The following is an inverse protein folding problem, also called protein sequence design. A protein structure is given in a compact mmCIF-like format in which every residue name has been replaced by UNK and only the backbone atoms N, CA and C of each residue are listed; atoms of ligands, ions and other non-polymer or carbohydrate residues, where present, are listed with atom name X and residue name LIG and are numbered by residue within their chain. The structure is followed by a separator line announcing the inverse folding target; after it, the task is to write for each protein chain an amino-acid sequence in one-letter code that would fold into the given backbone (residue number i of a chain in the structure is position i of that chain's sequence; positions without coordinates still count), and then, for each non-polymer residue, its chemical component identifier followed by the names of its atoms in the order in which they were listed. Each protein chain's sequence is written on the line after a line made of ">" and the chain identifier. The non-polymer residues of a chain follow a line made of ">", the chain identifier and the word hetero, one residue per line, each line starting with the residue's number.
data_IF_884586473047
#
_entry.id   IF_884586473047
#
_cell.length_a   1.000
_cell.length_b   1.000
_cell.length_c   1.000
_cell.angle_alpha   90.00
_cell.angle_beta   90.00
_cell.angle_gamma   90.00
#
_symmetry.space_group_name_H-M   'P 1'
#
loop_
_entity.id
_entity.type
_entity.pdbx_description
1 polymer ?
#
# COMPACT_ATOMS: atom_id res chain seq x y z
N UNK A 1 -53.20 -25.47 -22.16
CA UNK A 1 -51.74 -24.85 -22.70
C UNK A 1 -51.80 -24.02 -20.80
N UNK A 2 -50.48 -24.32 -20.53
CA UNK A 2 -50.02 -23.54 -19.44
C UNK A 2 -48.87 -22.31 -19.79
N UNK A 3 -49.09 -21.74 -19.78
CA UNK A 3 -48.19 -20.26 -20.25
C UNK A 3 -47.17 -19.92 -18.87
N UNK A 4 -45.90 -20.86 -19.33
CA UNK A 4 -44.55 -20.44 -18.04
C UNK A 4 -44.29 -18.85 -18.52
N UNK A 5 -44.63 -17.81 -17.84
CA UNK A 5 -43.96 -16.65 -17.00
C UNK A 5 -42.59 -16.58 -16.88
N UNK A 6 -41.35 -16.55 -17.77
CA UNK A 6 -40.04 -16.16 -16.98
C UNK A 6 -39.80 -15.04 -16.75
N UNK A 7 -40.06 -15.08 -15.43
CA UNK A 7 -39.45 -13.57 -14.18
C UNK A 7 -38.10 -13.08 -14.50
N UNK A 8 -37.52 -12.22 -15.62
CA UNK A 8 -36.23 -11.90 -14.79
C UNK A 8 -36.02 -11.59 -13.78
N UNK A 9 -35.15 -11.65 -13.36
CA UNK A 9 -34.50 -11.26 -11.86
C UNK A 9 -33.71 -10.60 -12.54
N UNK A 10 -34.27 -9.15 -12.19
CA UNK A 10 -33.19 -8.25 -12.24
C UNK A 10 -32.74 -8.11 -10.90
N UNK A 11 -31.31 -8.30 -10.88
CA UNK A 11 -30.34 -8.35 -10.09
C UNK A 11 -29.82 -6.68 -9.73
N UNK A 12 -30.63 -5.77 -9.25
CA UNK A 12 -30.09 -4.41 -8.38
C UNK A 12 -29.14 -4.36 -7.85
N UNK A 13 -27.55 -3.87 -8.29
CA UNK A 13 -26.98 -3.98 -7.40
C UNK A 13 -26.94 -2.42 -6.86
N UNK A 14 -27.01 -3.30 -5.34
CA UNK A 14 -27.41 -1.56 -4.56
C UNK A 14 -26.19 -1.18 -4.96
N UNK A 15 -26.44 0.26 -4.94
CA UNK A 15 -25.60 1.27 -4.89
C UNK A 15 -25.02 1.77 -3.14
N UNK A 16 -23.88 1.70 -3.03
CA UNK A 16 -23.21 2.07 -1.71
C UNK A 16 -24.22 3.24 -1.14
N UNK A 17 -24.78 2.78 0.23
CA UNK A 17 -24.99 4.30 1.17
C UNK A 17 -23.72 5.24 0.93
N UNK A 18 -24.16 6.66 0.76
CA UNK A 18 -23.56 7.45 0.87
C UNK A 18 -22.51 7.52 1.99
N UNK A 19 -21.36 7.88 1.60
CA UNK A 19 -20.57 7.54 2.72
C UNK A 19 -19.65 6.83 2.60
N UNK A 20 -19.91 5.34 2.34
CA UNK A 20 -19.39 3.82 2.10
C UNK A 20 -18.56 3.56 0.91
N UNK A 21 -17.14 3.10 0.73
CA UNK A 21 -16.53 2.92 -0.42
C UNK A 21 -17.39 1.78 -1.28
N UNK A 22 -17.28 1.25 -2.53
CA UNK A 22 -17.81 -0.12 -3.24
C UNK A 22 -16.92 -1.07 -1.85
N UNK A 23 -18.05 -2.33 -1.68
CA UNK A 23 -17.41 -2.92 -0.91
C UNK A 23 -16.38 -3.66 -1.26
N UNK A 24 -15.89 -4.13 -2.44
CA UNK A 24 -14.53 -4.43 -2.96
C UNK A 24 -12.77 -3.37 -2.64
N UNK A 25 -13.38 -2.43 -2.15
CA UNK A 25 -12.28 -1.75 -1.35
C UNK A 25 -12.05 -1.73 -0.12
N UNK A 26 -12.92 -2.55 0.39
CA UNK A 26 -13.20 -3.19 1.90
C UNK A 26 -12.13 -3.72 2.53
N UNK A 27 -11.34 -4.60 2.04
CA UNK A 27 -10.32 -5.19 1.70
C UNK A 27 -9.06 -5.16 0.93
N UNK A 28 -7.68 -4.95 1.11
CA UNK A 28 -6.64 -5.16 0.87
C UNK A 28 -6.00 -6.62 1.12
N UNK A 29 -6.01 -6.90 -0.32
CA UNK A 29 -5.59 -8.60 -0.55
C UNK A 29 -3.90 -8.54 -0.47
N UNK A 30 -3.47 -7.79 -1.18
CA UNK A 30 -1.86 -7.64 -1.55
C UNK A 30 -1.42 -6.22 -1.84
N UNK A 31 -0.13 -5.93 -1.44
CA UNK A 31 0.81 -4.76 -2.45
C UNK A 31 1.81 -5.35 -3.30
N UNK A 32 1.68 -4.98 -4.08
CA UNK A 32 2.57 -5.35 -5.35
C UNK A 32 3.83 -4.11 -5.15
N UNK A 33 4.48 -4.89 -4.79
CA UNK A 33 6.34 -3.82 -4.02
C UNK A 33 7.29 -4.29 -5.25
N UNK A 34 7.40 -3.47 -5.89
CA UNK A 34 8.83 -3.49 -7.22
C UNK A 34 10.06 -3.41 -7.10
N UNK A 35 11.02 -4.44 -7.41
CA UNK A 35 12.34 -4.32 -6.49
C UNK A 35 13.26 -4.46 -7.42
N UNK A 36 14.32 -4.18 -7.37
CA UNK A 36 15.62 -4.42 -8.54
C UNK A 36 16.33 -5.49 -8.00
N UNK A 37 16.69 -5.48 -6.21
CA UNK A 37 16.89 -6.94 -5.91
C UNK A 37 16.20 -7.53 -4.69
N UNK A 38 15.71 -8.71 -5.42
CA UNK A 38 14.87 -9.39 -4.30
C UNK A 38 15.67 -10.42 -3.25
N UNK A 39 16.87 -10.37 -3.68
CA UNK A 39 18.04 -11.29 -2.48
C UNK A 39 18.05 -10.16 -1.60
N UNK A 40 18.67 -9.23 -1.95
CA UNK A 40 18.72 -7.99 -0.89
C UNK A 40 17.46 -7.86 -0.22
N UNK A 41 16.69 -7.27 -0.99
CA UNK A 41 15.40 -7.37 0.04
C UNK A 41 14.46 -8.10 1.00
N UNK A 42 14.99 -9.66 0.89
CA UNK A 42 14.70 -10.66 1.64
C UNK A 42 15.45 -10.92 3.08
N UNK A 43 17.05 -10.30 2.51
CA UNK A 43 18.12 -10.40 3.81
C UNK A 43 17.49 -9.06 4.34
N UNK A 44 17.42 -8.09 3.93
CA UNK A 44 17.27 -6.59 5.24
C UNK A 44 15.82 -6.95 5.94
N UNK A 45 15.11 -7.45 5.36
CA UNK A 45 13.27 -7.51 6.10
C UNK A 45 13.48 -8.85 6.81
N UNK A 46 14.80 -10.23 6.59
CA UNK A 46 15.38 -10.85 7.67
C UNK A 46 15.82 -10.54 8.92
N UNK A 47 16.79 -9.59 8.62
CA UNK A 47 17.41 -8.61 9.65
C UNK A 47 16.13 -7.88 10.40
N UNK A 48 15.06 -7.48 9.82
CA UNK A 48 14.02 -6.63 10.77
C UNK A 48 13.23 -7.50 11.47
N UNK A 49 13.48 -9.21 11.46
CA UNK A 49 12.70 -10.34 11.38
C UNK A 49 11.99 -10.20 11.20
N UNK A 50 11.38 -10.32 9.68
CA UNK A 50 10.67 -10.87 9.00
C UNK A 50 11.13 -12.01 8.06
N UNK A 51 11.62 -13.10 8.66
CA UNK A 51 12.33 -13.81 7.72
C UNK A 51 11.48 -14.90 7.03
N UNK A 52 10.20 -14.94 7.27
CA UNK A 52 9.20 -15.63 6.29
C UNK A 52 8.83 -15.38 5.26
N UNK A 53 9.73 -15.68 3.77
CA UNK A 53 9.38 -15.22 2.53
C UNK A 53 9.44 -16.99 1.75
N UNK A 54 8.23 -16.73 1.02
CA UNK A 54 7.83 -17.66 0.02
C UNK A 54 8.37 -17.17 -1.04
N UNK A 55 9.77 -17.50 -2.13
CA UNK A 55 10.33 -17.49 -2.81
C UNK A 55 9.79 -18.46 -3.80
N UNK A 56 8.95 -17.58 -5.02
CA UNK A 56 8.76 -18.55 -6.24
C UNK A 56 9.77 -18.64 -7.45
N UNK A 57 10.66 -17.98 -7.37
CA UNK A 57 12.23 -17.88 -8.13
C UNK A 57 11.76 -17.33 -9.05
N UNK A 58 12.56 -17.53 -10.48
CA UNK A 58 12.13 -16.99 -11.94
C UNK A 58 10.69 -17.47 -12.43
N UNK A 59 9.65 -16.63 -13.04
CA UNK A 59 8.53 -16.66 -13.28
C UNK A 59 7.88 -16.28 -14.37
N UNK A 60 7.44 -16.50 -15.92
CA UNK A 60 7.34 -16.18 -16.91
C UNK A 60 5.69 -15.70 -17.12
N UNK A 61 5.26 -14.43 -16.79
CA UNK A 61 3.99 -14.48 -16.78
C UNK A 61 3.28 -13.52 -18.26
N UNK A 62 2.54 -14.43 -18.80
CA UNK A 62 1.54 -13.74 -19.91
C UNK A 62 1.21 -12.44 -19.57
N UNK A 63 0.79 -11.29 -20.05
CA UNK A 63 0.35 -10.59 -19.64
C UNK A 63 -0.09 -9.51 -20.79
N UNK A 64 -1.47 -8.73 -20.71
CA UNK A 64 -1.98 -7.74 -21.53
C UNK A 64 -1.65 -6.30 -21.19
N UNK A 65 -0.91 -5.73 -21.42
CA UNK A 65 -0.12 -4.27 -21.10
C UNK A 65 -0.80 -3.20 -22.09
N UNK A 66 -1.11 -2.06 -21.47
CA UNK A 66 -2.01 -1.32 -22.56
C UNK A 66 -2.47 -2.04 -23.55
N UNK A 67 -2.98 -2.60 -23.47
CA UNK A 67 -4.24 -3.71 -24.52
C UNK A 67 -3.28 -4.44 -25.39
N UNK A 68 -2.03 -4.73 -24.99
CA UNK A 68 -1.14 -5.10 -26.30
C UNK A 68 -0.82 -6.77 -25.36
N UNK A 69 -0.98 -7.80 -25.93
CA UNK A 69 0.22 -8.85 -25.37
C UNK A 69 1.35 -8.85 -25.32
N UNK A 70 2.02 -9.18 -24.33
CA UNK A 70 3.21 -9.44 -23.94
C UNK A 70 3.77 -10.51 -23.15
N UNK A 71 5.11 -10.99 -22.58
CA UNK A 71 5.56 -11.64 -22.08
C UNK A 71 6.65 -11.21 -21.17
N UNK A 72 6.35 -10.98 -20.00
CA UNK A 72 6.89 -10.44 -18.88
C UNK A 72 7.41 -11.54 -17.80
N UNK A 73 9.00 -11.66 -17.55
CA UNK A 73 9.73 -12.80 -17.09
C UNK A 73 10.23 -12.06 -15.33
N UNK A 74 9.87 -12.07 -14.27
CA UNK A 74 9.76 -11.68 -13.16
C UNK A 74 10.33 -12.45 -12.14
N UNK A 75 11.28 -12.36 -10.92
CA UNK A 75 11.67 -12.88 -10.07
C UNK A 75 10.69 -12.85 -8.92
N UNK A 76 9.67 -13.62 -8.19
CA UNK A 76 8.48 -13.22 -7.44
C UNK A 76 8.81 -13.85 -6.16
N UNK A 77 8.75 -13.04 -5.25
CA UNK A 77 8.64 -13.64 -3.78
C UNK A 77 7.23 -12.54 -2.63
N UNK A 78 7.12 -13.57 -2.03
CA UNK A 78 5.67 -13.17 -1.00
C UNK A 78 6.22 -13.07 0.40
N UNK A 79 5.69 -11.89 0.92
CA UNK A 79 5.85 -12.31 2.46
C UNK A 79 4.70 -11.50 3.06
N UNK A 80 4.39 -11.98 4.37
CA UNK A 80 3.30 -11.48 4.95
C UNK A 80 3.66 -10.66 6.34
N UNK A 81 3.19 -9.79 6.05
CA UNK A 81 3.35 -8.48 7.33
C UNK A 81 2.32 -8.16 8.18
N UNK A 82 2.17 -8.88 9.08
CA UNK A 82 0.80 -8.69 9.83
C UNK A 82 -0.31 -9.23 9.34
N UNK A 83 -0.16 -9.89 8.83
CA UNK A 83 -1.25 -10.53 7.53
C UNK A 83 -1.77 -10.30 6.51
N UNK A 84 -0.97 -8.90 6.37
CA UNK A 84 -0.86 -8.17 5.13
C UNK A 84 0.57 -9.35 4.00
N UNK A 85 -0.40 -9.35 2.82
CA UNK A 85 0.26 -10.43 1.55
C UNK A 85 1.42 -9.36 1.16
N UNK A 86 2.37 -9.64 0.61
CA UNK A 86 3.42 -8.47 0.45
C UNK A 86 4.05 -9.20 -1.01
N UNK A 87 3.58 -9.10 -2.54
CA UNK A 87 4.47 -9.57 -3.10
C UNK A 87 6.03 -8.84 -3.73
N UNK A 88 6.98 -9.02 -3.54
CA UNK A 88 8.15 -8.44 -4.07
C UNK A 88 8.53 -8.96 -5.24
N UNK A 89 8.11 -7.88 -6.69
CA UNK A 89 8.36 -8.51 -7.92
C UNK A 89 9.21 -7.67 -8.65
N UNK A 90 10.64 -8.30 -9.09
CA UNK A 90 11.63 -8.03 -9.82
C UNK A 90 11.43 -8.34 -11.26
N UNK A 91 10.95 -6.78 -12.35
CA UNK A 91 11.33 -7.60 -13.30
C UNK A 91 12.34 -7.88 -13.86
N UNK A 92 13.11 -8.95 -14.46
CA UNK A 92 13.84 -9.65 -15.62
C UNK A 92 14.09 -9.04 -16.95
N UNK A 93 12.67 -9.37 -17.22
CA UNK A 93 12.88 -8.85 -18.94
C UNK A 93 10.95 -8.62 -19.52
N UNK A 94 10.83 -8.22 -21.01
CA UNK A 94 9.76 -8.09 -20.77
C UNK A 94 9.07 -6.82 -20.59
N UNK A 95 7.51 -6.55 -21.61
CA UNK A 95 7.14 -5.32 -20.97
C UNK A 95 6.07 -5.47 -20.03
N UNK A 96 6.06 -4.56 -19.53
CA UNK A 96 5.30 -4.47 -18.33
C UNK A 96 4.64 -3.64 -17.65
N UNK A 97 3.58 -3.46 -16.71
CA UNK A 97 3.72 -2.39 -15.69
C UNK A 97 4.35 -2.23 -14.75
N UNK A 98 5.30 -3.12 -14.21
CA UNK A 98 5.96 -3.54 -12.90
C UNK A 98 7.72 -3.24 -13.55
N UNK A 99 7.86 -3.05 -14.99
CA UNK A 99 9.21 -2.78 -15.29
C UNK A 99 9.06 -1.72 -15.91
N UNK A 100 8.08 -0.53 -16.24
CA UNK A 100 8.24 0.78 -16.61
C UNK A 100 7.75 1.16 -15.23
N UNK A 101 7.41 1.06 -14.38
CA UNK A 101 7.04 1.35 -12.94
C UNK A 101 9.33 1.89 -12.26
N UNK A 102 9.59 0.39 -12.46
CA UNK A 102 10.87 0.35 -11.65
C UNK A 102 11.86 1.58 -12.69
N UNK A 103 11.74 1.57 -14.10
CA UNK A 103 12.34 2.37 -15.00
C UNK A 103 11.72 3.75 -14.61
N UNK A 104 10.71 3.99 -14.12
CA UNK A 104 10.19 5.65 -14.01
C UNK A 104 10.40 5.75 -12.65
N UNK A 105 10.03 5.82 -11.87
CA UNK A 105 10.05 5.40 -10.60
C UNK A 105 11.08 5.22 -9.62
N UNK A 106 11.53 4.16 -9.55
CA UNK A 106 12.62 3.15 -9.18
C UNK A 106 12.16 1.93 -8.38
N UNK A 107 12.07 1.67 -6.92
CA UNK A 107 11.35 0.63 -5.98
C UNK A 107 10.75 1.22 -5.31
N UNK A 108 9.67 0.40 -5.08
CA UNK A 108 8.44 0.88 -4.32
C UNK A 108 7.29 -0.25 -4.15
N UNK A 109 6.06 0.72 -3.67
CA UNK A 109 4.58 -0.16 -3.91
C UNK A 109 4.17 0.40 -5.24
N UNK A 110 4.02 -0.31 -6.14
CA UNK A 110 3.52 0.26 -7.39
C UNK A 110 2.05 -0.07 -7.50
N UNK A 111 1.25 -0.82 -7.06
CA UNK A 111 0.02 -1.56 -6.92
C UNK A 111 -1.01 -1.76 -5.62
N UNK A 112 -2.41 -1.51 -4.63
CA UNK A 112 -2.62 -1.95 -3.97
C UNK A 112 -3.65 -2.77 -4.77
N UNK A 113 -3.67 -4.11 -3.96
CA UNK A 113 -4.79 -5.23 -4.68
C UNK A 113 -5.89 -5.52 -3.96
N UNK A 114 -6.76 -5.64 -4.19
CA UNK A 114 -8.19 -5.78 -3.69
C UNK A 114 -9.06 -7.25 -4.33
N UNK A 115 -9.48 -7.67 -3.22
CA UNK A 115 -10.28 -9.14 -3.41
C UNK A 115 -11.36 -8.61 -3.89
N UNK A 116 -11.87 -9.10 -5.19
CA UNK A 116 -13.29 -9.54 -5.69
C UNK A 116 -13.76 -10.70 -4.90
N UNK A 117 -15.20 -10.46 -5.03
CA UNK A 117 -15.79 -11.83 -4.28
C UNK A 117 -15.68 -12.78 -5.46
N UNK A 118 -15.76 -12.30 -6.50
CA UNK A 118 -15.68 -13.37 -7.70
C UNK A 118 -15.29 -12.96 -8.98
N UNK A 119 -15.30 -13.73 -9.68
CA UNK A 119 -14.79 -12.78 -11.28
C UNK A 119 -15.92 -11.89 -11.86
N UNK A 120 -17.07 -12.51 -12.02
CA UNK A 120 -18.55 -11.47 -11.96
C UNK A 120 -18.07 -10.16 -11.80
N UNK A 121 -17.67 -10.11 -9.75
CA UNK A 121 -17.69 -9.11 -9.19
C UNK A 121 -16.41 -7.97 -9.85
N UNK A 122 -15.51 -8.54 -10.08
CA UNK A 122 -13.78 -8.09 -10.99
C UNK A 122 -14.52 -7.57 -12.01
N UNK A 123 -15.51 -8.20 -12.81
CA UNK A 123 -15.25 -7.57 -14.21
C UNK A 123 -16.83 -6.49 -14.45
N UNK A 124 -17.40 -6.71 -12.94
CA UNK A 124 -18.71 -5.36 -12.57
C UNK A 124 -17.64 -4.53 -12.44
N UNK A 125 -16.58 -4.04 -11.61
CA UNK A 125 -15.93 -3.13 -11.22
C UNK A 125 -14.81 -2.51 -12.08
N UNK A 126 -14.24 -3.61 -12.78
CA UNK A 126 -13.52 -2.78 -14.02
C UNK A 126 -14.64 -1.96 -14.78
N UNK A 127 -16.03 -2.56 -15.58
CA UNK A 127 -16.38 -2.05 -16.33
C UNK A 127 -16.95 -0.65 -16.07
N UNK A 128 -17.17 -0.69 -14.14
CA UNK A 128 -17.70 0.88 -13.46
C UNK A 128 -16.66 1.57 -13.55
N UNK A 129 -15.13 1.19 -13.54
CA UNK A 129 -14.04 2.14 -13.72
C UNK A 129 -13.90 2.85 -14.94
N UNK A 130 -14.03 1.92 -15.49
CA UNK A 130 -13.76 1.93 -16.79
C UNK A 130 -15.45 3.26 -18.15
N UNK A 131 -16.36 3.22 -16.91
CA UNK A 131 -17.43 4.17 -17.50
C UNK A 131 -17.26 5.33 -16.75
N UNK A 132 -15.93 5.21 -15.83
CA UNK A 132 -15.21 6.39 -15.11
C UNK A 132 -14.04 7.23 -15.68
N UNK A 133 -13.91 6.42 -16.67
CA UNK A 133 -12.88 7.21 -17.60
C UNK A 133 -11.39 6.42 -16.97
N UNK A 134 -11.42 5.52 -15.75
CA UNK A 134 -9.91 4.51 -15.87
C UNK A 134 -10.02 3.52 -16.92
N UNK A 135 -8.71 3.68 -17.49
CA UNK A 135 -8.07 2.58 -18.75
C UNK A 135 -7.90 1.44 -17.38
N UNK A 136 -7.66 0.11 -18.60
CA UNK A 136 -7.21 -1.21 -18.26
C UNK A 136 -5.68 -0.94 -18.09
N UNK A 137 -4.87 -1.08 -17.31
CA UNK A 137 -3.20 -1.13 -17.60
C UNK A 137 -2.68 -1.86 -17.70
N UNK A 138 -3.13 -3.14 -17.07
CA UNK A 138 -2.46 -4.36 -17.16
C UNK A 138 -3.19 -5.52 -16.77
N UNK A 139 -3.90 -6.35 -17.67
CA UNK A 139 -4.22 -8.27 -16.79
C UNK A 139 -3.47 -8.74 -17.09
N UNK A 140 -3.66 -9.79 -16.32
CA UNK A 140 -3.01 -11.34 -16.18
C UNK A 140 -3.86 -12.17 -15.42
N UNK A 141 -3.69 -13.63 -16.37
CA UNK A 141 -4.08 -15.03 -15.56
C UNK A 141 -3.12 -16.07 -15.40
N UNK A 142 -3.65 -16.75 -14.26
CA UNK A 142 -2.24 -17.55 -13.85
C UNK A 142 -2.92 -18.35 -12.76
N UNK A 143 -1.95 -19.46 -12.93
CA UNK A 143 -2.13 -20.56 -11.66
C UNK A 143 -2.46 -19.95 -10.29
N UNK A 144 -2.84 -19.92 -9.34
CA UNK A 144 -2.73 -19.60 -7.85
C UNK A 144 -2.06 -20.47 -7.23
N UNK A 145 -1.78 -21.54 -7.74
CA UNK A 145 -1.59 -22.79 -6.44
C UNK A 145 -2.92 -23.47 -5.95
N UNK A 146 -4.11 -22.47 -5.61
CA UNK A 146 -5.55 -23.04 -5.83
C UNK A 146 -6.46 -22.83 -6.60
N UNK A 147 -6.21 -22.73 -7.99
CA UNK A 147 -6.87 -22.23 -9.05
C UNK A 147 -6.61 -21.23 -9.56
N UNK A 148 -7.38 -20.76 -10.87
CA UNK A 148 -7.16 -19.51 -11.57
C UNK A 148 -7.32 -18.23 -10.30
N UNK A 149 -5.89 -17.88 -10.44
CA UNK A 149 -6.29 -16.49 -10.25
C UNK A 149 -6.15 -15.38 -11.82
N UNK A 150 -6.73 -13.88 -11.57
CA UNK A 150 -7.19 -13.16 -12.33
C UNK A 150 -6.94 -11.49 -12.05
N UNK A 151 -6.12 -11.00 -12.49
CA UNK A 151 -5.24 -9.81 -11.56
C UNK A 151 -5.48 -9.05 -12.74
N UNK A 152 -6.16 -7.56 -12.62
CA UNK A 152 -6.73 -6.61 -13.46
C UNK A 152 -5.98 -5.39 -12.77
N UNK A 153 -4.98 -4.45 -13.52
CA UNK A 153 -4.41 -3.47 -12.48
C UNK A 153 -5.21 -2.37 -13.64
N UNK A 154 -5.81 -1.25 -13.13
CA UNK A 154 -6.55 -0.49 -13.60
C UNK A 154 -5.11 1.28 -13.73
N UNK A 155 -5.36 1.61 -14.37
CA UNK A 155 -4.66 2.94 -14.40
C UNK A 155 -5.03 4.57 -13.59
N UNK A 156 -4.94 4.17 -12.53
CA UNK A 156 -5.25 5.34 -11.18
C UNK A 156 -4.25 5.97 -10.91
N UNK A 157 -2.65 5.82 -11.11
CA UNK A 157 -1.30 6.22 -10.38
C UNK A 157 -1.65 7.79 -10.72
N UNK A 158 -1.80 8.39 -11.93
CA UNK A 158 -2.14 9.80 -12.28
C UNK A 158 -2.82 10.59 -11.09
N UNK A 159 -3.75 10.19 -11.08
CA UNK A 159 -4.88 10.96 -10.47
C UNK A 159 -5.04 10.51 -8.71
N UNK A 160 -4.97 9.11 -8.50
CA UNK A 160 -4.68 8.30 -7.23
C UNK A 160 -3.70 7.92 -6.53
N UNK A 161 -2.56 8.22 -7.41
CA UNK A 161 -0.98 8.01 -6.84
C UNK A 161 -0.24 5.92 -6.34
N UNK A 162 -1.26 5.61 -6.88
CA UNK A 162 -0.82 4.22 -6.52
C UNK A 162 -1.78 3.57 -8.14
N UNK A 163 -1.37 2.19 -8.19
CA UNK A 163 -2.80 1.43 -9.42
C UNK A 163 -3.38 1.05 -8.23
N UNK A 164 -4.14 0.72 -8.72
CA UNK A 164 -5.49 0.18 -8.09
C UNK A 164 -5.68 -1.49 -9.04
N UNK A 165 -5.58 -2.46 -8.24
CA UNK A 165 -4.94 -3.74 -8.32
C UNK A 165 -6.69 -4.94 -8.01
N UNK A 166 -7.09 -5.17 -8.91
CA UNK A 166 -8.32 -6.43 -8.57
C UNK A 166 -8.32 -7.60 -9.01
N UNK A 167 -8.52 -8.45 -7.97
CA UNK A 167 -8.10 -9.66 -8.01
C UNK A 167 -9.20 -10.51 -8.16
N UNK A 168 -9.52 -11.49 -8.56
CA UNK A 168 -10.42 -12.65 -8.55
C UNK A 168 -9.52 -14.40 -8.10
N UNK A 169 -10.11 -15.06 -7.22
CA UNK A 169 -9.39 -16.05 -7.26
C UNK A 169 -8.45 -16.06 -5.91
N UNK A 170 -7.73 -17.11 -6.10
CA UNK A 170 -7.04 -17.58 -4.63
C UNK A 170 -5.43 -17.96 -4.93
N UNK A 171 -4.56 -17.09 -4.24
CA UNK A 171 -3.28 -17.20 -4.06
C UNK A 171 -2.66 -18.26 -2.76
N UNK A 172 -2.10 -18.89 -3.15
CA UNK A 172 -1.64 -20.03 -1.96
C UNK A 172 -1.48 -19.19 -0.82
N UNK A 173 -1.91 -19.23 0.76
CA UNK A 173 -1.20 -18.27 1.80
C UNK A 173 -0.07 -17.98 1.80
N UNK A 174 0.16 -16.69 2.07
CA UNK A 174 2.38 -16.58 2.07
C UNK A 174 2.00 -17.38 3.59
N UNK A 175 3.52 -17.52 3.50
CA UNK A 175 4.16 -18.24 4.93
C UNK A 175 3.56 -18.04 5.70
N UNK A 176 3.41 -18.84 6.84
CA UNK A 176 3.17 -18.34 8.26
C UNK A 176 3.81 -17.23 8.77
N UNK A 177 3.33 -15.74 9.14
CA UNK A 177 4.29 -15.11 10.26
C UNK A 177 5.07 -15.55 11.32
N UNK A 178 6.03 -14.99 11.61
CA UNK A 178 6.59 -15.52 13.06
C UNK A 178 5.03 -15.38 14.13
N UNK A 179 5.51 -16.08 15.38
CA UNK A 179 4.04 -16.34 16.14
C UNK A 179 4.01 -14.69 16.80
N UNK A 180 5.07 -14.20 16.78
CA UNK A 180 4.96 -12.75 17.17
C UNK A 180 5.47 -11.69 15.95
N UNK A 181 4.94 -10.30 15.51
CA UNK A 181 5.72 -9.19 14.66
C UNK A 181 6.68 -8.85 15.83
N UNK A 182 8.14 -9.06 15.28
CA UNK A 182 8.92 -8.23 16.24
C UNK A 182 8.62 -6.93 16.97
N UNK A 183 9.40 -7.13 18.22
CA UNK A 183 9.02 -5.91 18.45
C UNK A 183 7.12 -5.57 18.75
N UNK A 184 6.61 -6.81 18.99
CA UNK A 184 5.01 -6.18 18.85
C UNK A 184 4.70 -5.43 17.90
N UNK A 185 5.17 -5.57 16.55
CA UNK A 185 4.68 -4.44 15.34
C UNK A 185 3.53 -4.68 14.88
N UNK A 186 2.48 -3.76 14.41
CA UNK A 186 1.46 -4.11 14.34
C UNK A 186 1.05 -2.72 13.27
N UNK A 187 0.92 -3.42 11.88
CA UNK A 187 0.55 -2.67 10.48
C UNK A 187 -0.61 -1.71 11.18
N UNK A 188 -0.23 -0.22 10.80
CA UNK A 188 -1.42 0.48 10.99
C UNK A 188 -2.34 0.92 10.35
N UNK A 189 -0.85 1.76 9.16
CA UNK A 189 -1.27 2.45 7.66
C UNK A 189 -0.53 2.34 6.54
N UNK A 190 -1.10 2.63 5.58
CA UNK A 190 -0.44 2.65 4.39
C UNK A 190 -0.45 4.07 4.07
N UNK A 191 0.93 5.13 3.71
CA UNK A 191 0.88 6.20 3.76
C UNK A 191 1.41 6.76 2.24
N UNK A 192 0.83 7.74 1.66
CA UNK A 192 1.16 8.74 0.76
C UNK A 192 1.62 10.04 0.75
N UNK A 193 2.65 10.35 -0.02
CA UNK A 193 3.09 11.73 0.11
C UNK A 193 2.59 12.28 -1.33
N UNK A 194 1.75 13.55 -1.50
CA UNK A 194 1.18 13.96 -2.30
C UNK A 194 1.45 15.82 -2.37
N UNK A 195 1.54 16.01 -3.04
CA UNK A 195 1.31 17.67 -3.54
C UNK A 195 -0.17 18.77 -3.08
N UNK A 196 -1.42 17.76 -3.59
CA UNK A 196 -2.63 18.57 -3.11
C UNK A 196 -3.29 17.20 -2.48
N UNK A 197 -3.64 17.48 -1.89
CA UNK A 197 -5.24 16.50 -0.49
C UNK A 197 -6.01 16.88 -1.54
N UNK A 198 -6.33 17.97 -2.05
CA UNK A 198 -8.11 18.37 -2.54
C UNK A 198 -7.94 17.19 -3.88
N UNK A 199 -7.12 17.68 -4.67
CA UNK A 199 -7.23 17.19 -6.07
C UNK A 199 -7.20 15.59 -5.84
N UNK A 200 -6.36 14.76 -5.24
CA UNK A 200 -6.14 13.65 -4.38
C UNK A 200 -7.79 12.94 -4.03
N UNK A 201 -8.48 13.66 -3.06
CA UNK A 201 -9.67 13.35 -2.53
C UNK A 201 -10.48 13.79 -3.51
N UNK A 202 -11.05 14.85 -4.49
CA UNK A 202 -11.75 14.76 -5.80
C UNK A 202 -11.71 13.46 -6.17
N UNK A 203 -10.49 13.14 -6.90
CA UNK A 203 -10.46 11.94 -7.34
C UNK A 203 -10.76 10.61 -7.11
N UNK A 204 -10.48 10.08 -5.96
CA UNK A 204 -11.04 9.02 -5.31
C UNK A 204 -12.40 9.12 -4.93
N UNK A 205 -13.26 10.42 -4.49
CA UNK A 205 -14.44 10.54 -4.44
C UNK A 205 -15.08 10.14 -5.55
N UNK A 206 -14.87 10.51 -7.02
CA UNK A 206 -15.03 10.22 -8.02
C UNK A 206 -15.24 9.12 -8.17
N UNK A 207 -14.16 8.09 -8.31
CA UNK A 207 -14.46 6.98 -8.55
C UNK A 207 -15.14 6.16 -6.58
N UNK A 208 -15.67 6.86 -6.16
CA UNK A 208 -16.47 6.06 -4.95
C UNK A 208 -15.78 6.16 -3.56
N UNK A 209 -14.73 6.28 -3.02
CA UNK A 209 -14.43 6.64 -2.17
C UNK A 209 -14.80 7.64 -1.32
N UNK A 210 -14.66 7.55 0.00
CA UNK A 210 -15.67 8.84 0.73
C UNK A 210 -14.49 10.31 0.61
N UNK A 211 -15.06 11.19 1.03
CA UNK A 211 -14.06 12.20 1.22
C UNK A 211 -12.72 12.40 1.94
N UNK A 212 -11.54 12.57 1.79
CA UNK A 212 -10.56 12.63 2.73
C UNK A 212 -10.68 13.01 3.90
N UNK A 213 -10.74 13.36 5.52
CA UNK A 213 -10.83 13.86 6.02
C UNK A 213 -9.77 14.40 6.85
N UNK A 214 -9.28 15.74 6.94
CA UNK A 214 -8.17 17.26 6.02
C UNK A 214 -7.74 17.30 7.61
N UNK A 215 -6.52 17.03 8.11
CA UNK A 215 -6.15 17.53 9.15
C UNK A 215 -5.02 18.21 9.29
N UNK A 216 -4.65 19.57 10.32
CA UNK A 216 -3.31 20.11 10.04
C UNK A 216 -3.10 19.83 11.74
N UNK A 217 -2.42 18.83 11.77
CA UNK A 217 -1.53 18.48 13.38
C UNK A 217 -0.78 19.26 14.04
N UNK A 218 -0.80 19.53 15.14
CA UNK A 218 0.41 20.14 15.85
C UNK A 218 1.26 19.42 16.37
N UNK A 219 2.63 19.16 15.84
CA UNK A 219 3.49 18.43 16.01
C UNK A 219 4.74 19.16 17.41
N UNK A 220 5.29 18.32 17.88
CA UNK A 220 6.43 18.30 18.95
C UNK A 220 7.53 17.89 18.62
N UNK A 221 8.73 18.25 19.36
CA UNK A 221 9.81 17.45 19.33
C UNK A 221 10.15 16.72 18.20
N UNK A 222 10.20 17.75 17.41
CA UNK A 222 10.65 17.32 15.68
C UNK A 222 11.89 17.39 15.43
N UNK A 223 12.48 16.03 14.87
CA UNK A 223 13.83 15.49 14.52
C UNK A 223 14.09 15.36 13.16
N UNK A 224 14.78 15.99 12.32
CA UNK A 224 15.15 15.78 10.93
C UNK A 224 16.90 15.28 10.87
N UNK A 225 17.13 14.05 10.40
CA UNK A 225 18.33 13.62 10.38
C UNK A 225 19.59 13.73 11.84
N UNK A 226 18.64 13.80 13.18
CA UNK A 226 19.32 13.69 14.08
C UNK A 226 19.49 14.89 14.58
N UNK A 227 18.98 16.32 13.89
CA UNK A 227 19.20 17.39 14.35
C UNK A 227 17.66 18.04 14.75
N UNK A 228 17.48 18.74 15.57
CA UNK A 228 16.50 19.61 15.92
C UNK A 228 15.59 20.18 14.63
N UNK A 229 14.28 19.50 14.72
CA UNK A 229 13.44 19.78 13.21
C UNK A 229 12.35 21.29 13.31
N UNK A 230 12.27 21.67 12.40
CA UNK A 230 11.05 22.35 11.80
C UNK A 230 10.13 22.40 11.18
N UNK A 231 9.67 21.32 10.48
CA UNK A 231 8.70 21.52 9.72
C UNK A 231 7.58 21.21 9.67
N UNK A 232 6.37 21.33 8.55
CA UNK A 232 5.10 21.23 8.71
C UNK A 232 4.07 20.48 8.07
N UNK A 233 3.29 19.94 8.10
CA UNK A 233 2.25 19.21 7.12
C UNK A 233 1.14 19.09 6.45
N UNK A 234 -0.04 18.67 6.40
CA UNK A 234 -1.55 18.42 6.17
C UNK A 234 -1.63 17.22 6.03
N UNK A 235 -2.60 16.19 6.79
CA UNK A 235 -2.68 14.76 6.58
C UNK A 235 -4.04 14.96 6.15
N UNK A 236 -4.11 14.19 4.90
CA UNK A 236 -5.46 13.67 4.78
C UNK A 236 -5.39 12.03 5.46
N UNK A 237 -6.80 11.68 5.63
CA UNK A 237 -7.41 10.29 6.47
C UNK A 237 -8.43 9.75 5.24
N UNK A 238 -8.61 8.57 4.86
CA UNK A 238 -9.07 7.46 4.52
C UNK A 238 -9.10 6.46 5.71
N UNK A 239 -10.22 6.11 6.02
CA UNK A 239 -10.44 5.23 6.76
C UNK A 239 -11.50 4.22 6.93
N UNK A 240 -11.26 3.24 5.48
CA UNK A 240 -12.26 2.16 5.09
C UNK A 240 -10.91 0.62 5.27
N UNK A 241 -11.80 -0.14 5.45
CA UNK A 241 -11.31 -1.70 5.37
C UNK A 241 -10.60 -1.24 7.52
N UNK A 242 -9.43 -2.21 7.29
CA UNK A 242 -8.86 -2.66 8.82
C UNK A 242 -7.90 -1.89 9.05
N UNK A 243 -7.01 -0.80 7.90
CA UNK A 243 -5.51 -0.44 7.95
C UNK A 243 -6.31 1.32 7.51
N UNK A 244 -5.68 2.44 8.44
CA UNK A 244 -6.00 3.33 7.87
C UNK A 244 -4.92 3.90 7.05
N UNK A 245 -5.16 4.80 5.80
CA UNK A 245 -4.64 5.34 4.67
C UNK A 245 -4.46 6.75 5.25
N UNK A 246 -2.70 7.03 5.51
CA UNK A 246 -2.42 8.33 5.35
C UNK A 246 -2.20 9.18 4.33
N UNK A 247 -2.56 10.21 3.82
CA UNK A 247 -2.15 11.41 2.70
C UNK A 247 -1.51 12.33 3.28
N UNK A 248 0.27 12.56 3.16
CA UNK A 248 1.00 13.41 3.33
C UNK A 248 1.29 14.53 2.39
N UNK A 249 0.82 15.76 2.52
CA UNK A 249 1.31 17.32 1.70
C UNK A 249 2.15 18.20 2.68
N UNK A 250 3.25 17.66 2.72
CA UNK A 250 4.59 18.86 3.34
C UNK A 250 4.24 20.48 2.84
N UNK A 251 4.15 21.16 3.88
CA UNK A 251 4.34 22.54 3.79
C UNK A 251 5.13 23.05 4.10
N UNK A 252 6.18 22.74 5.19
CA UNK A 252 7.46 23.05 4.85
C UNK A 252 8.52 22.63 5.37
N UNK A 253 9.56 22.21 5.78
CA UNK A 253 10.79 21.29 5.63
C UNK A 253 11.97 22.06 6.59
N UNK A 254 13.35 21.05 6.05
CA UNK A 254 13.07 20.22 5.58
C UNK A 254 12.37 18.81 5.94
N UNK A 255 12.30 17.71 5.48
CA UNK A 255 10.87 16.68 6.09
C UNK A 255 11.61 15.29 4.87
N UNK A 256 11.50 14.25 5.11
CA UNK A 256 11.47 13.12 4.67
C UNK A 256 10.64 12.63 3.45
N UNK A 257 9.53 13.66 3.74
CA UNK A 257 8.32 13.44 2.59
C UNK A 257 8.77 14.58 1.72
N UNK A 258 9.83 15.55 2.31
CA UNK A 258 9.94 16.79 0.16
C UNK A 258 11.05 16.02 -0.21
N UNK A 259 12.14 15.10 0.70
CA UNK A 259 13.38 14.28 -0.02
C UNK A 259 12.18 13.40 -0.94
N UNK A 260 11.30 12.75 -0.58
CA UNK A 260 10.91 11.61 -0.95
C UNK A 260 9.67 12.70 -2.81
N UNK A 261 9.51 13.46 -2.46
CA UNK A 261 8.77 14.26 -3.67
C UNK A 261 10.08 14.42 -4.46
N UNK A 262 11.26 14.73 -4.13
CA UNK A 262 12.28 15.33 -5.09
C UNK A 262 12.64 14.25 -5.68
N UNK A 263 12.58 12.81 -5.42
CA UNK A 263 13.29 11.75 -5.64
C UNK A 263 12.37 10.89 -6.26
N UNK A 264 11.15 10.99 -6.35
CA UNK A 264 9.95 9.53 -6.52
C UNK A 264 9.09 10.73 -7.46
N UNK A 265 8.83 12.20 -6.80
CA UNK A 265 7.19 12.57 -7.03
C UNK A 265 6.40 11.96 -6.23
N UNK A 266 4.97 11.77 -6.58
CA UNK A 266 4.47 11.57 -5.47
C UNK A 266 3.89 10.02 -5.58
N UNK A 267 3.53 9.79 -4.14
CA UNK A 267 3.22 8.17 -4.08
C UNK A 267 2.77 7.57 -3.20
N UNK A 268 3.63 6.49 -2.85
CA UNK A 268 3.68 5.11 -1.75
C UNK A 268 4.80 5.85 -1.07
N UNK A 269 4.83 6.04 0.03
CA UNK A 269 5.96 6.43 1.24
C UNK A 269 6.11 5.35 2.03
N UNK A 270 5.74 4.57 2.94
CA UNK A 270 5.83 4.48 3.72
C UNK A 270 4.61 3.25 4.49
N UNK A 271 4.90 2.18 4.87
CA UNK A 271 3.89 1.46 5.84
C UNK A 271 4.29 1.67 7.46
N UNK A 272 3.35 2.15 8.04
CA UNK A 272 3.15 2.51 9.80
C UNK A 272 3.01 1.69 10.15
N UNK A 273 3.58 1.04 11.63
CA UNK A 273 3.79 0.03 12.60
C UNK A 273 3.37 0.93 13.92
N UNK A 274 2.16 0.47 14.92
CA UNK A 274 2.34 0.77 15.91
C UNK A 274 3.12 -0.60 16.79
N UNK A 275 3.97 -0.13 17.50
CA UNK A 275 5.22 -0.40 18.65
C UNK A 275 4.75 -0.42 19.70
N UNK A 276 4.99 -1.13 20.99
CA UNK A 276 5.38 -1.61 22.11
C UNK A 276 6.08 0.00 22.87
N UNK A 277 7.48 -0.15 22.28
CA UNK A 277 8.36 0.62 22.76
C UNK A 277 9.56 1.24 21.32
N UNK A 278 8.95 2.66 20.98
CA UNK A 278 9.22 2.94 19.76
C UNK A 278 11.11 3.29 19.71
N UNK A 279 11.30 3.26 20.84
CA UNK A 279 13.01 3.95 21.55
C UNK A 279 13.51 2.91 21.45
N UNK A 280 13.20 1.44 21.94
CA UNK A 280 13.87 0.11 21.41
C UNK A 280 13.91 -0.18 20.41
N UNK A 281 12.55 -0.23 19.80
CA UNK A 281 12.54 -0.53 18.28
C UNK A 281 13.71 0.40 17.34
N UNK A 282 13.30 1.59 17.68
CA UNK A 282 14.39 2.59 16.88
C UNK A 282 15.73 2.37 16.81
N UNK A 283 16.48 1.96 18.21
CA UNK A 283 17.88 1.88 18.63
C UNK A 283 17.93 0.71 18.01
N UNK A 284 17.24 -0.72 18.00
CA UNK A 284 17.31 -1.99 17.70
C UNK A 284 18.11 -1.55 15.91
N UNK A 285 16.74 -1.21 15.18
CA UNK A 285 17.10 -1.01 13.86
C UNK A 285 18.17 0.05 13.25
N UNK A 286 18.41 1.09 14.23
CA UNK A 286 19.46 1.58 14.36
C UNK A 286 20.49 0.70 13.74
N UNK A 287 20.97 -0.20 14.89
CA UNK A 287 22.32 -0.60 15.36
C UNK A 287 22.44 -1.82 14.16
N UNK A 288 21.53 -1.68 13.53
CA UNK A 288 21.38 -2.91 11.96
C UNK A 288 21.73 -1.91 10.67
N UNK A 289 21.69 -0.47 11.09
CA UNK A 289 21.78 0.20 9.63
C UNK A 289 21.12 0.41 9.04
N UNK A 290 19.57 0.76 9.75
CA UNK A 290 18.32 1.68 9.38
C UNK A 290 18.20 2.78 10.56
N UNK A 291 18.65 3.76 10.19
CA UNK A 291 18.74 4.79 10.97
C UNK A 291 17.63 4.97 11.22
N UNK A 292 17.29 6.29 12.50
CA UNK A 292 15.93 7.01 12.11
C UNK A 292 16.52 8.71 11.67
N UNK A 293 15.77 8.28 10.98
CA UNK A 293 15.90 10.04 9.35
C UNK A 293 14.94 11.39 10.23
N UNK A 294 13.64 10.77 10.72
CA UNK A 294 12.49 12.09 11.09
C UNK A 294 11.92 11.34 12.33
N UNK A 295 11.82 12.01 13.35
CA UNK A 295 10.80 12.20 14.32
C UNK A 295 9.72 12.98 14.97
N UNK A 296 9.15 12.61 15.57
CA UNK A 296 8.55 13.82 16.06
C UNK A 296 7.11 13.21 17.15
N UNK A 297 6.47 14.14 18.04
CA UNK A 297 5.20 14.08 18.72
C UNK A 297 4.15 14.49 18.58
N UNK A 298 2.81 14.44 18.73
CA UNK A 298 1.67 14.65 18.97
C UNK A 298 0.85 14.71 19.98
N UNK A 299 0.30 15.64 20.22
CA UNK A 299 -0.78 15.84 22.01
C UNK A 299 0.13 16.22 22.62
N UNK A 300 -0.28 16.03 24.18
CA UNK A 300 0.38 16.69 25.16
C UNK A 300 1.30 15.19 25.90
N UNK A 301 2.86 15.71 25.95
CA UNK A 301 3.55 14.50 26.31
C UNK A 301 2.92 13.86 27.28
N UNK A 302 3.27 12.79 27.56
CA UNK A 302 2.57 11.52 28.67
C UNK A 302 1.17 11.93 29.33
N UNK A 303 0.60 12.45 28.57
CA UNK A 303 -1.08 12.26 27.94
C UNK A 303 -1.97 11.45 26.90
N UNK A 304 -3.09 10.79 27.48
CA UNK A 304 -4.04 10.13 26.45
C UNK A 304 -4.21 11.09 25.48
N UNK A 305 -3.85 10.13 24.31
CA UNK A 305 -4.00 10.93 22.94
C UNK A 305 -2.87 11.51 22.46
N UNK A 306 -1.66 11.09 23.28
CA UNK A 306 -0.59 11.74 22.99
C UNK A 306 0.30 10.88 22.28
N UNK A 307 1.55 10.91 21.30
CA UNK A 307 2.26 9.67 20.72
C UNK A 307 3.65 10.26 20.22
N UNK A 308 3.92 8.99 19.82
CA UNK A 308 5.58 9.38 18.68
C UNK A 308 5.35 8.82 17.83
N UNK A 309 6.37 9.72 16.49
CA UNK A 309 6.72 8.84 15.29
C UNK A 309 7.77 8.58 15.23
N UNK A 310 8.54 7.96 14.20
CA UNK A 310 9.96 7.66 13.95
C UNK A 310 9.75 7.04 12.69
N UNK A 311 10.60 7.75 11.87
CA UNK A 311 10.78 7.14 10.24
C UNK A 311 12.58 6.15 10.34
N UNK A 312 12.40 5.18 10.08
CA UNK A 312 13.39 4.25 9.71
C UNK A 312 13.50 4.46 8.24
N UNK A 313 15.13 4.46 7.95
CA UNK A 313 15.09 4.86 6.57
C UNK A 313 15.64 2.69 5.89
N UNK A 314 14.55 2.67 5.47
CA UNK A 314 14.93 0.99 5.25
C UNK A 314 14.34 1.30 3.21
N UNK A 315 14.90 2.35 2.47
CA UNK A 315 15.61 2.60 1.88
C UNK A 315 16.01 1.43 0.78
N UNK A 316 16.68 1.21 1.39
CA UNK A 316 18.33 0.46 0.74
C UNK A 316 17.54 -1.21 0.76
N UNK A 317 16.44 -1.54 1.06
CA UNK A 317 15.77 -2.94 0.88
C UNK A 317 14.77 -2.94 0.93
N UNK A 318 14.09 -1.62 -0.64
CA UNK A 318 13.08 -1.94 -1.50
C UNK A 318 12.52 -0.83 -1.47
N UNK A 319 13.68 0.48 -1.64
CA UNK A 319 12.74 1.92 -1.82
C UNK A 319 12.08 2.61 -0.94
N UNK A 320 11.35 1.73 0.62
CA UNK A 320 10.06 2.54 1.21
C UNK A 320 11.10 3.28 2.85
N UNK A 321 10.73 3.74 3.30
CA UNK A 321 10.87 4.17 4.69
C UNK A 321 9.88 3.15 5.67
N UNK A 322 10.02 3.07 6.45
CA UNK A 322 8.82 2.35 7.71
C UNK A 322 8.76 3.56 8.85
N UNK A 323 7.86 3.48 8.81
CA UNK A 323 6.78 4.39 10.12
C UNK A 323 7.17 3.59 11.48
N UNK A 324 7.54 4.15 12.74
CA UNK A 324 7.73 3.26 13.98
C UNK A 324 6.50 4.25 14.34
N UNK A 325 5.60 3.59 15.50
CA UNK A 325 4.22 4.68 15.95
C UNK A 325 4.19 4.07 17.30
N UNK A 326 3.92 5.17 18.28
CA UNK A 326 3.60 4.65 19.43
C UNK A 326 2.64 5.92 20.35
N UNK A 327 1.72 5.26 20.61
CA UNK A 327 0.16 6.11 21.35
C UNK A 327 0.76 5.84 22.23
N UNK A 328 0.47 6.83 23.88
CA UNK A 328 0.40 7.10 25.13
C UNK A 328 -1.26 6.10 25.60
N UNK A 329 -0.98 4.72 25.95
CA UNK A 329 -2.09 4.06 26.86
C UNK A 329 -3.01 4.93 27.65
N UNK A 330 -4.01 4.82 27.06
CA UNK A 330 -5.03 5.14 28.04
C UNK A 330 -5.24 5.25 29.50
N UNK A 331 -5.75 6.05 30.17
CA UNK A 331 -6.09 5.47 31.95
C UNK A 331 -7.07 4.45 31.79
N UNK A 332 -6.75 3.38 31.74
CA UNK A 332 -8.39 2.32 31.69
C UNK A 332 -8.60 2.60 32.67
#
# INVERSE_FOLDING_TARGET
>A
MRTLVIGTLAFCLASPAPGEPPEVYGTVASLNWVVKDIDQVKAGWAELGYPAVQDFGEVTLPVRYRGEPHTAVMRVAQASFDGLSVFWLQPVSGKSAWADFLAERGEGVMSVNYAAASGATLDAEVARLEGLGVEVLQTMSVDGGQGPLRVVHMDTAAGGKYVVGLTSGSVAPAPSAPPAPPFGAKLSQYALVVKDLQAVSDYWEKLGIPAMDVTHPTLTDLEYHGQPGQFDQRLGWHRHGAITWEWIAPLAGPTVYQDFLDAHDEGFHHLAFDVSDIDEVGEAWTALEYPIVQSGGWGEKGKPGSGRFAYADTTSIGGLTIELLWSHPGDD
#
